data_IF_892370395961
#
_entry.id   IF_892370395961
#
_cell.length_a   1.000
_cell.length_b   1.000
_cell.length_c   1.000
_cell.angle_alpha   90.00
_cell.angle_beta   90.00
_cell.angle_gamma   90.00
#
_symmetry.space_group_name_H-M   'P 1'
#
loop_
_entity.id
_entity.type
_entity.pdbx_description
1 polymer ?
#
# COMPACT_ATOMS: atom_id res chain seq x y z
N UNK A 1 -17.21 20.69 -3.38
CA UNK A 1 -18.07 21.65 -4.49
C UNK A 1 -18.17 20.90 -5.65
N UNK A 2 -19.12 20.67 -6.31
CA UNK A 2 -19.80 20.26 -8.04
C UNK A 2 -19.14 20.34 -8.87
N UNK A 3 -17.70 20.27 -9.32
CA UNK A 3 -17.47 20.31 -10.53
C UNK A 3 -17.92 20.86 -11.91
N UNK A 4 -19.20 20.66 -11.61
CA UNK A 4 -20.51 21.54 -12.74
C UNK A 4 -20.63 22.81 -12.35
N UNK A 5 -20.21 22.77 -11.51
CA UNK A 5 -20.88 24.49 -11.08
C UNK A 5 -20.69 25.64 -12.00
N UNK A 6 -20.73 27.00 -12.18
CA UNK A 6 -20.40 27.56 -13.05
C UNK A 6 -19.31 28.17 -12.11
N UNK A 7 -19.61 28.64 -10.88
CA UNK A 7 -18.25 29.14 -9.86
C UNK A 7 -16.75 28.00 -9.76
N UNK A 8 -17.44 26.91 -10.47
CA UNK A 8 -16.19 26.01 -9.87
C UNK A 8 -15.18 25.98 -11.30
N UNK A 9 -16.07 26.18 -12.74
CA UNK A 9 -15.28 26.71 -13.75
C UNK A 9 -14.47 27.55 -14.04
N UNK A 10 -15.34 28.89 -13.33
CA UNK A 10 -14.16 30.05 -13.42
C UNK A 10 -13.36 29.79 -12.27
N UNK A 11 -13.26 29.16 -11.08
CA UNK A 11 -12.13 29.37 -10.20
C UNK A 11 -11.16 28.05 -10.92
N UNK A 12 -11.18 27.67 -11.69
CA UNK A 12 -10.31 26.38 -12.65
C UNK A 12 -10.05 27.17 -13.54
N UNK A 13 -10.47 28.12 -14.07
CA UNK A 13 -10.11 29.10 -15.38
C UNK A 13 -8.89 29.70 -14.62
N UNK A 14 -9.32 30.71 -13.64
CA UNK A 14 -8.38 31.19 -13.05
C UNK A 14 -7.18 30.64 -12.08
N UNK A 15 -7.22 29.68 -11.69
CA UNK A 15 -5.85 29.16 -11.27
C UNK A 15 -5.24 28.33 -12.40
N UNK A 16 -5.87 27.63 -13.49
CA UNK A 16 -4.97 27.77 -14.98
C UNK A 16 -4.54 28.35 -15.24
N UNK A 17 -4.89 29.46 -15.63
CA UNK A 17 -4.09 30.76 -16.17
C UNK A 17 -3.20 31.32 -15.94
N UNK A 18 -1.81 31.19 -17.45
CA UNK A 18 -0.76 31.49 -17.26
C UNK A 18 0.25 30.30 -16.77
N UNK A 19 -0.68 28.89 -16.13
CA UNK A 19 0.55 28.15 -15.61
C UNK A 19 0.11 27.34 -16.91
N UNK A 20 1.59 26.12 -17.06
CA UNK A 20 2.07 25.08 -17.89
C UNK A 20 1.56 23.29 -16.89
N UNK A 21 2.36 22.86 -17.45
CA UNK A 21 2.22 21.25 -17.04
C UNK A 21 3.26 21.43 -16.04
N UNK A 22 3.00 21.12 -14.96
CA UNK A 22 4.14 20.87 -14.19
C UNK A 22 5.20 19.43 -14.23
N UNK A 23 4.58 18.31 -14.82
CA UNK A 23 5.63 17.10 -14.88
C UNK A 23 6.02 17.70 -16.60
N UNK A 24 5.60 18.11 -17.95
CA UNK A 24 6.01 18.35 -19.06
C UNK A 24 6.40 19.40 -19.18
N UNK A 25 6.24 20.69 -18.60
CA UNK A 25 5.88 21.72 -19.24
C UNK A 25 4.76 22.36 -20.42
N UNK A 26 3.93 21.55 -21.06
CA UNK A 26 3.17 21.79 -21.92
C UNK A 26 1.90 22.91 -21.11
N UNK A 27 1.92 23.32 -22.17
CA UNK A 27 0.68 24.68 -22.44
C UNK A 27 -0.79 23.65 -23.06
N UNK A 28 -0.72 22.88 -23.37
CA UNK A 28 -1.64 22.20 -23.93
C UNK A 28 -2.91 21.27 -22.98
N UNK A 29 -4.01 21.23 -23.18
CA UNK A 29 -5.31 20.44 -22.75
C UNK A 29 -5.04 20.49 -20.64
N UNK A 30 -4.47 21.66 -20.45
CA UNK A 30 -4.35 21.67 -18.99
C UNK A 30 -5.53 21.14 -18.14
N UNK A 31 -5.48 20.50 -17.11
CA UNK A 31 -6.24 20.10 -16.33
C UNK A 31 -5.79 20.51 -14.52
N UNK A 32 -6.90 20.87 -13.96
CA UNK A 32 -6.33 20.36 -12.14
C UNK A 32 -6.48 19.35 -11.79
N UNK A 33 -4.92 18.85 -11.37
CA UNK A 33 -4.77 17.43 -10.57
C UNK A 33 -4.47 17.77 -8.93
N UNK A 34 -5.41 17.04 -8.49
CA UNK A 34 -4.93 16.76 -6.85
C UNK A 34 -4.33 14.91 -6.81
N UNK A 35 -3.03 15.60 -6.36
CA UNK A 35 -2.00 14.16 -5.62
C UNK A 35 -2.96 13.13 -5.13
N UNK A 36 -2.91 12.06 -5.25
CA UNK A 36 -4.07 11.03 -4.79
C UNK A 36 -3.98 10.99 -3.37
N UNK A 37 -2.75 11.94 -2.49
CA UNK A 37 -2.45 11.64 -1.38
C UNK A 37 -2.86 12.59 -0.30
N UNK A 38 -3.85 13.77 -0.91
CA UNK A 38 -4.42 14.46 -0.82
C UNK A 38 -6.21 14.63 -1.09
N UNK A 39 -6.47 13.44 -1.68
CA UNK A 39 -7.67 13.07 -2.09
C UNK A 39 -8.73 12.42 -0.45
N UNK A 40 -9.73 12.78 -0.70
CA UNK A 40 -10.46 12.66 0.68
C UNK A 40 -10.83 11.41 1.14
N UNK A 41 -10.98 10.49 -0.42
CA UNK A 41 -10.99 8.96 -0.33
C UNK A 41 -9.80 8.04 0.04
N UNK A 42 -8.29 9.40 -0.55
CA UNK A 42 -7.39 8.28 -0.27
C UNK A 42 -7.25 8.76 1.39
N UNK A 43 -7.24 9.69 1.78
CA UNK A 43 -6.86 9.76 2.97
C UNK A 43 -7.76 8.63 4.23
N UNK A 44 -8.85 8.92 3.64
CA UNK A 44 -10.11 7.86 4.70
C UNK A 44 -9.09 6.39 4.57
N UNK A 45 -9.25 5.87 3.51
CA UNK A 45 -8.39 4.94 3.31
C UNK A 45 -7.25 4.34 4.09
N UNK A 46 -6.57 5.38 4.21
CA UNK A 46 -5.01 5.56 4.97
C UNK A 46 -5.68 5.19 6.24
N UNK A 47 -5.97 5.90 6.69
CA UNK A 47 -6.58 5.81 8.05
C UNK A 47 -7.02 4.14 8.31
N UNK A 48 -8.37 4.37 7.56
CA UNK A 48 -9.19 3.06 7.64
C UNK A 48 -7.89 1.44 7.74
N UNK A 49 -7.61 1.96 6.48
CA UNK A 49 -6.26 0.52 6.60
C UNK A 49 -5.00 0.77 7.41
N UNK A 50 -4.78 1.90 8.20
CA UNK A 50 -3.67 1.22 9.39
C UNK A 50 -5.08 0.94 11.10
N UNK A 51 -6.01 1.92 10.64
CA UNK A 51 -7.30 1.30 11.90
C UNK A 51 -7.54 0.02 11.31
N UNK A 52 -7.59 -1.24 10.69
CA UNK A 52 -8.18 -1.83 10.17
C UNK A 52 -6.95 -3.27 10.71
N UNK A 53 -5.57 -2.83 10.46
CA UNK A 53 -4.18 -3.74 10.53
C UNK A 53 -3.90 -3.37 12.14
N UNK A 54 -4.17 -2.55 13.05
CA UNK A 54 -4.05 -2.60 14.72
C UNK A 54 -5.68 -3.00 14.92
N UNK A 55 -6.80 -3.18 14.79
CA UNK A 55 -7.92 -3.95 14.86
C UNK A 55 -7.61 -5.18 14.56
N UNK A 56 -6.92 -5.70 13.78
CA UNK A 56 -6.63 -7.28 13.56
C UNK A 56 -5.62 -7.63 14.76
N UNK A 57 -4.72 -7.23 15.36
CA UNK A 57 -3.93 -7.38 16.62
C UNK A 57 -4.71 -7.08 17.71
N UNK A 58 -5.24 -6.18 18.06
CA UNK A 58 -6.31 -6.61 19.56
C UNK A 58 -7.41 -7.57 19.48
N UNK A 59 -7.87 -8.09 18.11
CA UNK A 59 -8.89 -8.77 17.69
C UNK A 59 -8.09 -10.16 17.75
N UNK A 60 -6.98 -10.27 17.47
CA UNK A 60 -6.23 -11.90 18.15
C UNK A 60 -5.54 -12.11 19.21
N UNK A 61 -5.57 -10.71 19.94
CA UNK A 61 -5.40 -10.86 21.51
C UNK A 61 -6.65 -10.74 22.19
N UNK A 62 -7.41 -10.43 22.31
CA UNK A 62 -8.50 -10.13 23.08
C UNK A 62 -9.73 -11.58 23.14
N UNK A 63 -9.71 -12.18 21.54
CA UNK A 63 -10.86 -12.83 20.92
C UNK A 63 -10.57 -14.40 20.71
N UNK A 64 -8.99 -14.32 20.44
CA UNK A 64 -8.34 -15.68 20.01
C UNK A 64 -7.42 -16.26 20.61
N UNK A 65 -7.31 -17.52 21.37
CA UNK A 65 -6.34 -18.29 21.77
C UNK A 65 -6.11 -19.07 20.84
N UNK A 66 -4.96 -19.40 21.47
CA UNK A 66 -3.83 -20.04 20.30
C UNK A 66 -2.76 -20.94 20.98
N UNK A 67 -2.51 -22.21 20.72
CA UNK A 67 -1.13 -23.30 21.03
C UNK A 67 -0.61 -23.33 20.17
N UNK A 68 0.68 -23.67 20.51
CA UNK A 68 2.00 -24.45 20.16
C UNK A 68 1.90 -25.93 20.32
N UNK A 69 1.18 -26.46 18.90
CA UNK A 69 1.54 -27.59 18.56
C UNK A 69 3.28 -28.15 17.85
N UNK A 70 3.71 -29.32 18.40
CA UNK A 70 5.04 -29.91 18.60
C UNK A 70 4.55 -30.25 16.30
N UNK A 71 5.32 -30.43 15.35
CA UNK A 71 5.12 -30.96 14.40
C UNK A 71 5.66 -32.06 13.77
N UNK A 72 6.11 -32.27 14.57
CA UNK A 72 7.44 -33.71 14.85
C UNK A 72 7.99 -33.85 13.88
N UNK A 73 9.13 -32.15 13.48
CA UNK A 73 9.84 -32.27 12.82
C UNK A 73 10.78 -31.41 13.70
N UNK A 74 12.57 -31.54 13.76
CA UNK A 74 12.80 -31.07 14.34
C UNK A 74 14.59 -30.79 13.68
N UNK A 75 15.34 -29.90 13.84
CA UNK A 75 16.75 -29.54 13.70
C UNK A 75 17.83 -29.60 14.60
N UNK A 76 19.33 -29.40 13.83
CA UNK A 76 20.20 -29.87 14.67
C UNK A 76 21.77 -29.24 13.88
N UNK A 77 22.21 -28.73 15.07
CA UNK A 77 23.03 -27.97 14.70
C UNK A 77 24.51 -28.50 13.61
N UNK A 78 24.02 -29.54 12.78
CA UNK A 78 24.93 -30.15 11.63
C UNK A 78 24.09 -29.68 10.09
N UNK A 79 23.07 -29.21 10.38
CA UNK A 79 22.30 -28.09 9.35
C UNK A 79 20.98 -27.65 9.56
N UNK A 80 20.72 -26.61 8.52
CA UNK A 80 19.47 -25.94 8.89
C UNK A 80 18.43 -26.16 8.78
N UNK A 81 18.35 -27.64 7.98
CA UNK A 81 17.55 -28.36 7.24
C UNK A 81 16.34 -28.79 8.46
N UNK A 82 14.88 -28.46 8.40
CA UNK A 82 13.97 -29.39 9.34
C UNK A 82 12.87 -30.53 8.97
N UNK A 83 13.41 -31.80 9.22
CA UNK A 83 13.38 -32.95 8.95
C UNK A 83 12.55 -34.07 10.53
N UNK A 84 11.79 -34.82 9.30
CA UNK A 84 10.76 -35.60 10.81
C UNK A 84 12.19 -36.80 11.43
N UNK A 85 11.80 -37.19 12.58
CA UNK A 85 12.68 -37.74 13.63
C UNK A 85 12.62 -39.32 12.79
N UNK A 86 12.02 -39.51 11.91
CA UNK A 86 11.97 -40.62 11.13
C UNK A 86 13.02 -40.99 10.24
N UNK A 87 13.82 -39.63 9.75
CA UNK A 87 15.15 -39.29 8.98
C UNK A 87 16.41 -39.93 8.77
N UNK A 88 16.79 -40.88 7.93
CA UNK A 88 17.40 -41.61 7.73
C UNK A 88 18.68 -40.89 7.79
N UNK A 89 20.03 -40.15 9.11
CA UNK A 89 21.23 -39.48 8.77
C UNK A 89 22.15 -40.77 8.42
N UNK A 90 23.08 -40.38 7.11
CA UNK A 90 24.72 -41.20 6.85
C UNK A 90 24.87 -41.46 8.00
N UNK A 91 25.31 -40.52 8.93
CA UNK A 91 26.31 -40.70 10.25
C UNK A 91 25.03 -39.84 11.47
N UNK A 92 25.59 -40.42 12.42
CA UNK A 92 25.05 -40.23 13.75
C UNK A 92 25.02 -38.85 14.02
N UNK A 93 23.78 -37.85 14.29
CA UNK A 93 23.58 -36.52 14.32
C UNK A 93 23.98 -36.04 15.60
N UNK A 94 24.38 -34.56 15.62
CA UNK A 94 24.73 -34.61 17.25
C UNK A 94 23.50 -34.16 17.72
N UNK A 95 23.43 -34.70 18.81
CA UNK A 95 21.72 -34.54 19.40
C UNK A 95 21.59 -33.13 20.69
N UNK A 96 22.59 -32.93 21.07
CA UNK A 96 23.21 -31.83 22.00
C UNK A 96 22.50 -30.59 21.98
N UNK A 97 21.80 -30.16 20.84
CA UNK A 97 21.41 -28.73 20.05
C UNK A 97 20.09 -29.29 19.02
N UNK A 98 19.26 -30.17 19.67
CA UNK A 98 18.19 -30.44 19.31
C UNK A 98 16.67 -29.28 19.37
N UNK A 99 16.28 -28.90 18.43
CA UNK A 99 15.32 -27.92 18.13
C UNK A 99 14.24 -28.53 17.76
N UNK A 100 13.04 -28.30 18.39
CA UNK A 100 11.63 -29.01 17.90
C UNK A 100 10.75 -28.26 17.14
N UNK A 101 10.19 -28.33 15.83
CA UNK A 101 9.65 -27.23 15.25
C UNK A 101 8.12 -26.91 15.97
N UNK A 102 7.80 -26.17 16.12
CA UNK A 102 6.53 -26.00 16.70
C UNK A 102 5.32 -25.38 15.58
N UNK A 103 4.08 -25.29 15.34
CA UNK A 103 2.85 -24.51 14.89
C UNK A 103 2.13 -24.19 15.47
N UNK A 104 1.82 -22.91 15.67
CA UNK A 104 0.59 -22.28 16.06
C UNK A 104 -0.96 -22.40 15.33
N UNK A 105 -1.64 -23.17 16.85
CA UNK A 105 -2.90 -23.06 15.77
C UNK A 105 -3.75 -22.49 16.51
N UNK A 106 -5.10 -21.90 16.33
CA UNK A 106 -6.25 -21.50 16.64
C UNK A 106 -7.06 -22.23 17.62
N UNK A 107 -7.28 -22.44 18.51
CA UNK A 107 -8.46 -23.26 19.00
C UNK A 107 -9.30 -22.61 19.87
N UNK A 108 -9.20 -21.71 19.55
CA UNK A 108 -10.44 -20.91 20.01
C UNK A 108 -11.00 -19.82 19.37
N UNK A 109 -12.26 -19.20 18.72
CA UNK A 109 -12.21 -17.98 18.49
C UNK A 109 -13.86 -17.06 18.58
N UNK A 110 -13.41 -16.52 20.23
CA UNK A 110 -14.64 -15.71 20.76
C UNK A 110 -15.67 -15.05 20.10
N UNK A 111 -15.03 -14.55 19.28
CA UNK A 111 -15.34 -12.91 18.12
C UNK A 111 -15.82 -13.50 16.37
N UNK A 112 -15.52 -15.11 16.15
CA UNK A 112 -15.76 -15.08 15.06
C UNK A 112 -17.90 -14.96 14.40
N UNK A 113 -17.68 -14.55 13.15
CA UNK A 113 -18.97 -14.02 12.50
C UNK A 113 -19.19 -12.51 13.04
N UNK A 114 -18.49 -11.77 14.55
CA UNK A 114 -18.64 -10.34 14.52
C UNK A 114 -17.52 -9.54 14.64
N UNK A 115 -16.35 -9.82 13.77
CA UNK A 115 -15.48 -9.38 13.24
C UNK A 115 -15.62 -7.89 13.21
N UNK A 116 -16.82 -7.93 12.23
CA UNK A 116 -17.22 -6.31 11.18
C UNK A 116 -18.11 -5.59 12.43
N UNK A 117 -18.55 -6.18 13.18
CA UNK A 117 -19.25 -5.50 14.67
C UNK A 117 -18.32 -4.61 15.51
N UNK A 118 -17.37 -5.61 16.10
CA UNK A 118 -16.34 -5.17 16.62
C UNK A 118 -15.30 -4.69 16.53
N UNK A 119 -15.05 -4.51 15.08
CA UNK A 119 -14.29 -3.43 14.52
C UNK A 119 -14.76 -2.56 14.78
N UNK A 120 -16.49 -1.89 14.30
CA UNK A 120 -17.13 -0.99 13.87
C UNK A 120 -17.28 -0.17 15.43
N UNK A 121 -17.38 -1.42 16.30
CA UNK A 121 -17.60 -0.63 17.58
C UNK A 121 -16.39 0.01 17.82
N UNK A 122 -14.63 -0.47 18.65
CA UNK A 122 -13.73 -0.72 18.30
C UNK A 122 -13.42 0.69 17.84
N UNK A 123 -13.70 0.89 16.62
CA UNK A 123 -13.50 2.26 15.71
C UNK A 123 -14.17 3.68 16.55
N UNK A 124 -15.71 3.39 16.81
CA UNK A 124 -16.58 4.13 17.83
C UNK A 124 -15.47 4.77 19.36
N UNK A 125 -15.16 3.84 19.97
CA UNK A 125 -14.42 3.75 21.59
C UNK A 125 -13.43 4.08 21.31
N UNK A 126 -12.37 4.16 20.24
CA UNK A 126 -11.15 4.91 19.87
C UNK A 126 -11.26 5.66 19.33
N UNK A 127 -12.39 6.42 18.92
CA UNK A 127 -12.50 7.81 18.48
C UNK A 127 -11.77 7.86 16.71
N UNK A 128 -11.52 6.88 16.40
CA UNK A 128 -10.79 6.72 14.91
C UNK A 128 -12.11 6.92 13.85
N UNK A 129 -12.79 6.66 14.14
CA UNK A 129 -14.49 7.64 13.23
C UNK A 129 -14.27 8.65 13.15
N UNK A 130 -14.27 9.30 14.07
CA UNK A 130 -14.23 10.68 14.27
C UNK A 130 -12.84 11.62 13.58
N UNK A 131 -12.03 10.99 13.90
CA UNK A 131 -10.81 11.17 13.99
C UNK A 131 -10.37 11.21 11.56
N UNK A 132 -11.25 10.14 11.21
CA UNK A 132 -11.31 9.88 10.16
C UNK A 132 -12.51 11.29 9.08
N UNK A 133 -13.55 11.20 10.17
CA UNK A 133 -14.89 12.40 9.35
C UNK A 133 -13.90 13.55 9.69
N UNK A 134 -13.15 14.25 10.90
CA UNK A 134 -12.40 15.50 10.73
C UNK A 134 -11.33 15.42 9.42
N UNK A 135 -10.46 14.38 9.32
CA UNK A 135 -9.17 14.55 8.48
C UNK A 135 -9.77 14.46 6.82
N UNK A 136 -10.65 13.97 6.72
CA UNK A 136 -11.51 13.53 5.37
C UNK A 136 -12.17 15.29 5.32
N UNK A 137 -12.84 15.67 5.94
CA UNK A 137 -13.64 16.99 5.86
C UNK A 137 -12.48 18.02 5.73
N UNK A 138 -11.53 18.00 6.10
CA UNK A 138 -9.89 18.58 6.01
C UNK A 138 -9.55 18.60 4.48
N UNK A 139 -9.37 17.46 4.52
CA UNK A 139 -8.94 16.97 3.11
C UNK A 139 -10.35 17.79 2.18
N UNK A 140 -10.97 17.23 2.20
CA UNK A 140 -12.20 18.00 1.19
C UNK A 140 -12.07 19.61 1.09
N UNK A 141 -11.84 21.03 2.06
CA UNK A 141 -11.74 21.94 2.03
C UNK A 141 -10.73 22.28 1.60
N UNK A 142 -9.71 21.53 1.65
CA UNK A 142 -7.87 21.70 0.97
C UNK A 142 -8.24 21.36 -0.30
N UNK A 143 -8.78 20.50 -1.01
CA UNK A 143 -9.27 20.03 -2.47
C UNK A 143 -10.01 21.26 -2.94
N UNK A 144 -10.87 21.88 -2.15
CA UNK A 144 -11.86 22.88 -2.44
C UNK A 144 -11.18 24.14 -2.90
N UNK A 145 -10.30 24.61 -1.97
CA UNK A 145 -9.64 25.67 -2.12
C UNK A 145 -8.02 25.77 -2.94
N UNK A 146 -8.16 24.43 -3.15
CA UNK A 146 -7.09 24.14 -4.47
C UNK A 146 -5.60 23.88 -4.42
N UNK A 147 -5.46 24.15 -2.63
CA UNK A 147 -4.21 24.16 -1.88
C UNK A 147 -3.30 23.06 -2.30
N UNK A 148 -3.39 22.09 -2.98
CA UNK A 148 -2.53 20.72 -3.20
C UNK A 148 -2.70 21.16 -4.28
N UNK A 149 -3.75 21.30 -5.22
CA UNK A 149 -3.37 20.88 -6.43
C UNK A 149 -2.28 21.55 -7.28
N UNK A 150 -2.23 20.80 -8.48
CA UNK A 150 -1.37 21.10 -9.64
C UNK A 150 -1.82 21.31 -10.59
N UNK A 151 -1.23 21.89 -11.87
CA UNK A 151 -1.97 21.84 -12.98
C UNK A 151 -0.81 21.08 -14.13
N UNK A 152 -1.52 19.68 -14.67
CA UNK A 152 -1.08 18.84 -15.45
C UNK A 152 -1.78 18.84 -17.06
N UNK A 153 -1.43 18.58 -17.91
CA UNK A 153 -2.00 18.35 -19.32
C UNK A 153 -2.66 16.94 -18.93
N UNK A 154 -3.98 17.02 -19.90
CA UNK A 154 -4.89 15.55 -20.15
C UNK A 154 -3.73 14.22 -19.84
N UNK A 155 -2.57 14.54 -20.72
CA UNK A 155 -1.33 13.18 -20.55
C UNK A 155 -0.69 12.76 -19.77
N UNK A 156 -0.32 13.42 -18.83
CA UNK A 156 0.25 13.67 -17.45
C UNK A 156 -0.76 13.15 -16.28
N UNK A 157 -2.05 13.88 -16.26
CA UNK A 157 -2.91 14.03 -15.83
C UNK A 157 -3.57 11.91 -15.50
N UNK A 158 -3.79 11.59 -16.37
CA UNK A 158 -3.97 10.20 -17.14
C UNK A 158 -3.23 9.43 -16.47
N UNK A 159 -2.00 9.65 -16.65
CA UNK A 159 -0.08 8.90 -15.99
C UNK A 159 -0.67 9.18 -14.47
N UNK A 160 -0.88 10.04 -14.19
CA UNK A 160 -0.91 9.62 -12.47
C UNK A 160 -1.83 9.14 -11.96
N UNK A 161 -3.03 8.70 -12.56
CA UNK A 161 -4.12 8.39 -12.38
C UNK A 161 -3.62 6.56 -12.25
N UNK A 162 -3.27 6.80 -13.64
CA UNK A 162 -2.41 4.80 -13.22
C UNK A 162 -1.57 4.44 -12.39
N UNK A 163 -1.17 5.31 -11.72
CA UNK A 163 -0.05 5.31 -10.61
C UNK A 163 1.37 5.03 -11.32
N UNK A 164 1.40 6.47 -12.56
CA UNK A 164 2.52 6.34 -13.25
C UNK A 164 3.21 7.88 -13.12
N UNK A 165 4.20 8.35 -13.25
CA UNK A 165 5.31 9.43 -13.60
C UNK A 165 5.95 9.31 -14.36
N UNK A 166 6.66 10.70 -15.12
CA UNK A 166 7.95 10.86 -16.14
C UNK A 166 8.55 10.17 -15.51
N UNK A 167 9.76 9.69 -16.43
CA UNK A 167 10.63 9.13 -15.93
C UNK A 167 11.86 10.42 -15.42
N UNK A 168 12.19 10.38 -14.36
CA UNK A 168 13.64 11.15 -14.00
C UNK A 168 14.58 11.65 -15.00
N UNK A 169 15.02 10.97 -15.38
CA UNK A 169 16.24 10.99 -16.53
C UNK A 169 15.62 11.22 -17.91
N UNK A 170 14.84 10.60 -18.92
CA UNK A 170 15.15 11.19 -20.38
C UNK A 170 13.36 12.44 -19.99
N UNK A 171 12.62 12.68 -18.51
CA UNK A 171 11.68 13.37 -18.88
C UNK A 171 10.59 13.12 -20.10
N UNK A 172 10.40 11.67 -21.05
CA UNK A 172 9.96 11.48 -21.89
C UNK A 172 9.25 10.50 -21.80
N UNK A 173 9.19 9.31 -21.16
CA UNK A 173 8.52 7.85 -20.93
C UNK A 173 8.10 8.11 -19.89
N UNK A 174 7.07 7.39 -19.52
CA UNK A 174 6.11 7.29 -18.20
C UNK A 174 6.61 6.05 -17.66
N UNK A 175 6.42 5.94 -16.20
CA UNK A 175 7.38 4.98 -15.39
C UNK A 175 5.73 4.40 -14.22
N UNK A 176 6.09 3.30 -13.86
CA UNK A 176 5.02 3.08 -12.65
C UNK A 176 5.65 3.49 -11.27
N UNK A 177 5.09 4.05 -10.80
CA UNK A 177 5.67 5.14 -8.81
C UNK A 177 6.61 4.46 -8.61
N UNK A 178 6.86 2.55 -8.50
CA UNK A 178 7.38 2.00 -7.92
C UNK A 178 8.97 1.43 -8.61
N UNK A 179 9.29 2.02 -9.74
CA UNK A 179 10.58 1.90 -10.14
C UNK A 179 10.94 3.42 -10.59
N UNK A 180 12.31 2.94 -10.40
CA UNK A 180 13.18 4.39 -10.13
C UNK A 180 13.00 5.25 -11.63
N UNK A 181 13.08 4.15 -12.63
CA UNK A 181 13.19 4.99 -14.39
C UNK A 181 12.60 4.18 -14.98
N UNK A 182 12.34 4.67 -16.35
CA UNK A 182 12.01 3.83 -17.02
C UNK A 182 12.34 2.72 -17.75
N UNK A 183 11.94 1.64 -18.43
CA UNK A 183 13.00 0.52 -19.15
C UNK A 183 14.19 0.95 -19.53
N UNK A 184 14.02 1.90 -20.90
CA UNK A 184 15.01 2.68 -21.50
C UNK A 184 16.06 3.11 -20.56
N UNK A 185 16.10 3.50 -19.50
CA UNK A 185 17.16 4.35 -18.53
C UNK A 185 17.68 3.78 -17.65
N UNK A 186 17.08 2.37 -17.62
CA UNK A 186 17.64 1.12 -16.99
C UNK A 186 19.17 0.91 -17.37
N UNK A 187 20.18 0.43 -16.37
CA UNK A 187 20.96 -0.39 -16.57
C UNK A 187 20.80 -1.32 -17.64
N UNK A 188 21.94 -1.51 -18.43
CA UNK A 188 21.62 -2.92 -19.46
C UNK A 188 21.64 -4.22 -18.87
N UNK A 189 22.50 -4.66 -17.86
CA UNK A 189 22.54 -6.08 -16.94
C UNK A 189 21.17 -5.93 -16.03
N UNK A 190 20.68 -4.81 -15.88
CA UNK A 190 19.08 -5.22 -15.83
C UNK A 190 18.19 -5.18 -17.01
N UNK A 191 18.00 -4.78 -17.71
CA UNK A 191 17.09 -5.05 -18.72
C UNK A 191 17.40 -6.16 -19.23
N UNK A 192 18.75 -6.93 -19.22
CA UNK A 192 18.80 -8.23 -19.59
C UNK A 192 18.14 -9.10 -18.76
N UNK A 193 18.27 -9.19 -17.48
CA UNK A 193 17.39 -9.87 -16.37
C UNK A 193 16.01 -9.57 -16.54
N UNK A 194 15.37 -8.92 -17.19
CA UNK A 194 13.95 -8.78 -17.65
C UNK A 194 13.27 -9.35 -18.71
N UNK A 195 14.64 -9.50 -20.01
CA UNK A 195 14.11 -10.50 -20.99
C UNK A 195 14.06 -11.57 -20.68
N UNK A 196 15.34 -12.20 -20.02
CA UNK A 196 15.31 -13.56 -19.87
C UNK A 196 14.18 -14.16 -18.91
N UNK A 197 13.64 -13.24 -17.98
CA UNK A 197 12.64 -13.78 -17.60
C UNK A 197 11.36 -13.66 -18.34
N UNK A 198 10.87 -13.34 -19.29
CA UNK A 198 10.06 -13.42 -20.35
C UNK A 198 10.49 -14.30 -21.50
N UNK A 199 11.41 -14.73 -21.38
CA UNK A 199 11.76 -15.89 -22.43
C UNK A 199 11.15 -17.25 -21.65
N UNK A 200 11.30 -17.21 -20.33
CA UNK A 200 10.72 -18.64 -19.63
C UNK A 200 9.25 -18.89 -19.56
#
# INVERSE_FOLDING_TARGET
MKRNTKEWKEKRAEFVKGKTCAWCGSSDSLCVHIPRGFSPAQVSSEIYGAAYSRFREVYRQKYQKFDNIPTGKHRHKSHPNWHKASTIHKAEPDHTDLEEQFTEVLLEDLGDGNFKKLYHEWLEETGIKALIEEETKKAEGECESLTNAVVLCKRCHFASLRGMNLCPVCRKKYKAVNYETCFDCLPDEIKAEFRERQNR
#
